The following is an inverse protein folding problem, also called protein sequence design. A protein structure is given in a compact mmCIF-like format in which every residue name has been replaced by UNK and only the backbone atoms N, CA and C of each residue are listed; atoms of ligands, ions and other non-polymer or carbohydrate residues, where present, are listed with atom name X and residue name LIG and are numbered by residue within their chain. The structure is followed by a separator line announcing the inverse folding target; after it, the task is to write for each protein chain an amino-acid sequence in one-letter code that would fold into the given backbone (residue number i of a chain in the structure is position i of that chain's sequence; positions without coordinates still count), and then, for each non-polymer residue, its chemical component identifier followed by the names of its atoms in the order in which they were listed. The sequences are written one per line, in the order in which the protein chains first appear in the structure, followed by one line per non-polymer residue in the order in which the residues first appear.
data_IF_791679182378
#
_entry.id   IF_791679182378
#
_cell.length_a   1.000
_cell.length_b   1.000
_cell.length_c   1.000
_cell.angle_alpha   90.00
_cell.angle_beta   90.00
_cell.angle_gamma   90.00
#
_symmetry.space_group_name_H-M   'P 1'
#
loop_
_entity.id
_entity.type
_entity.pdbx_description
1 polymer ?
#
# COMPACT_ATOMS: atom_id res chain seq x y z
N UNK A 1 -6.20 53.62 -33.43
CA UNK A 1 -5.80 52.14 -33.37
C UNK A 1 -5.30 51.66 -31.62
N UNK A 2 -5.60 50.76 -31.95
CA UNK A 2 -5.42 49.47 -30.95
C UNK A 2 -4.21 49.50 -30.26
N UNK A 3 -4.73 49.71 -29.21
CA UNK A 3 -3.86 48.81 -27.76
C UNK A 3 -4.19 48.05 -27.38
N UNK A 4 -3.44 46.75 -27.65
CA UNK A 4 -3.33 45.87 -26.50
C UNK A 4 -2.53 45.44 -25.77
N UNK A 5 -2.55 45.81 -24.04
CA UNK A 5 -2.52 44.90 -23.31
C UNK A 5 -2.93 43.90 -23.09
N UNK A 6 -2.16 42.88 -23.49
CA UNK A 6 -2.06 41.99 -23.03
C UNK A 6 -2.02 41.74 -21.44
N UNK A 7 -3.27 41.29 -20.79
CA UNK A 7 -3.37 41.04 -19.12
C UNK A 7 -2.81 39.77 -18.88
N UNK A 8 -1.71 39.25 -18.03
CA UNK A 8 -1.42 37.45 -17.51
C UNK A 8 -2.72 37.79 -16.75
N UNK A 9 -3.91 36.89 -16.61
CA UNK A 9 -4.30 36.58 -15.67
C UNK A 9 -3.72 35.50 -14.45
N UNK A 10 -3.32 34.99 -13.60
CA UNK A 10 -2.97 34.20 -12.94
C UNK A 10 -3.85 33.05 -12.93
N UNK A 11 -3.88 31.75 -13.38
CA UNK A 11 -4.77 30.12 -13.11
C UNK A 11 -4.86 29.98 -11.88
N UNK A 12 -6.06 29.59 -11.73
CA UNK A 12 -6.09 29.34 -10.14
C UNK A 12 -5.91 28.09 -9.83
N UNK A 13 -4.80 27.82 -9.00
CA UNK A 13 -4.14 25.95 -8.90
C UNK A 13 -5.36 25.30 -7.88
N UNK A 14 -6.04 24.83 -8.72
CA UNK A 14 -6.74 23.53 -7.85
C UNK A 14 -5.83 22.28 -7.71
N UNK A 15 -6.20 21.80 -6.85
CA UNK A 15 -5.02 20.40 -6.60
C UNK A 15 -6.22 19.46 -6.36
N UNK A 16 -5.96 18.23 -7.32
CA UNK A 16 -6.90 17.30 -6.94
C UNK A 16 -6.54 16.33 -6.14
N UNK A 17 -5.80 16.77 -4.65
CA UNK A 17 -6.20 16.08 -3.81
C UNK A 17 -6.92 16.22 -2.55
N UNK A 18 -8.35 17.27 -2.94
CA UNK A 18 -9.30 17.77 -1.76
C UNK A 18 -10.58 16.53 -1.84
N UNK A 19 -10.72 15.58 -2.96
CA UNK A 19 -11.39 15.29 -3.64
C UNK A 19 -11.95 13.55 -2.88
N UNK A 20 -11.14 13.34 -2.08
CA UNK A 20 -10.96 11.40 -1.80
C UNK A 20 -10.93 11.36 -0.35
N UNK A 21 -11.54 12.41 0.49
CA UNK A 21 -12.30 12.54 1.98
C UNK A 21 -13.23 12.35 2.50
N UNK A 22 -14.41 12.06 0.94
CA UNK A 22 -15.68 11.79 1.49
C UNK A 22 -15.93 10.76 1.13
N UNK A 23 -15.59 9.52 1.18
CA UNK A 23 -16.07 8.28 1.17
C UNK A 23 -15.42 7.17 2.67
N UNK A 24 -16.82 7.37 3.48
CA UNK A 24 -17.03 6.67 4.71
C UNK A 24 -18.22 7.62 6.13
N UNK A 25 -18.79 8.34 5.33
CA UNK A 25 -19.72 8.28 6.39
C UNK A 25 -20.89 7.41 6.13
N UNK A 26 -21.34 6.79 7.23
CA UNK A 26 -22.45 6.17 7.03
C UNK A 26 -23.56 6.70 7.57
N UNK A 27 -24.67 7.04 5.86
CA UNK A 27 -25.49 7.44 5.69
C UNK A 27 -26.99 7.22 6.68
N UNK A 28 -27.01 7.35 8.45
CA UNK A 28 -27.97 6.92 9.02
C UNK A 28 -28.15 8.08 10.20
N UNK A 29 -29.36 8.54 10.00
CA UNK A 29 -30.65 9.24 10.45
C UNK A 29 -31.92 10.23 9.32
N UNK A 30 -32.38 9.60 8.44
CA UNK A 30 -33.13 10.76 8.30
C UNK A 30 -34.86 10.11 8.75
N UNK A 31 -35.85 11.12 8.98
CA UNK A 31 -37.34 11.37 9.12
C UNK A 31 -37.86 10.88 10.52
N UNK A 32 -38.25 11.65 11.17
CA UNK A 32 -39.45 12.57 10.64
C UNK A 32 -39.79 13.33 11.65
N UNK A 33 -40.65 14.88 11.32
CA UNK A 33 -41.26 15.84 11.61
C UNK A 33 -41.59 16.22 12.55
N UNK A 34 -41.63 17.82 13.34
CA UNK A 34 -42.20 18.21 13.20
C UNK A 34 -41.97 19.64 13.22
N UNK A 35 -42.54 20.75 12.21
CA UNK A 35 -42.36 21.88 11.82
C UNK A 35 -42.41 22.93 13.23
N UNK A 36 -41.86 24.14 13.67
CA UNK A 36 -41.75 25.35 13.98
C UNK A 36 -40.53 26.28 13.83
N UNK A 37 -41.07 27.00 12.72
CA UNK A 37 -40.70 28.89 12.41
C UNK A 37 -38.78 29.04 12.37
N UNK A 38 -38.21 29.26 11.23
CA UNK A 38 -37.27 29.99 11.53
C UNK A 38 -36.85 31.62 11.89
N UNK A 39 -36.71 31.37 13.32
CA UNK A 39 -36.14 33.13 13.79
C UNK A 39 -35.46 33.02 15.17
N UNK A 40 -34.56 32.62 15.20
CA UNK A 40 -33.26 33.56 15.73
C UNK A 40 -32.18 32.45 16.17
N UNK A 41 -31.02 33.29 15.18
CA UNK A 41 -29.90 32.20 15.52
C UNK A 41 -29.35 31.49 17.11
N UNK A 42 -29.26 30.47 17.16
CA UNK A 42 -28.46 30.05 18.09
C UNK A 42 -26.84 29.30 17.04
N UNK A 43 -25.92 29.49 16.91
CA UNK A 43 -24.60 28.86 16.73
C UNK A 43 -24.41 27.96 17.39
N UNK A 44 -24.47 26.52 16.07
CA UNK A 44 -23.48 25.34 16.26
C UNK A 44 -22.82 25.06 17.97
N UNK A 45 -23.24 24.91 18.81
CA UNK A 45 -22.99 25.06 20.37
C UNK A 45 -21.73 23.67 20.32
N UNK A 46 -20.48 23.91 20.21
CA UNK A 46 -19.26 23.70 21.14
C UNK A 46 -19.80 22.83 22.34
N UNK A 47 -19.54 22.17 23.14
CA UNK A 47 -19.99 21.75 24.18
C UNK A 47 -20.03 22.93 25.43
N UNK A 48 -20.69 23.33 25.97
CA UNK A 48 -20.31 25.03 26.39
C UNK A 48 -21.06 24.60 27.70
N UNK A 49 -22.29 24.30 28.12
CA UNK A 49 -23.10 24.25 29.31
C UNK A 49 -22.84 22.97 30.08
N UNK A 50 -23.09 23.55 31.50
CA UNK A 50 -22.86 22.21 32.72
C UNK A 50 -24.34 21.18 32.54
N UNK A 51 -24.22 20.49 33.28
CA UNK A 51 -25.22 19.36 33.76
C UNK A 51 -26.53 20.60 33.89
N UNK A 52 -26.66 21.20 34.69
CA UNK A 52 -27.39 21.97 35.32
C UNK A 52 -27.92 23.37 34.86
N UNK A 53 -27.04 23.50 34.34
CA UNK A 53 -27.50 24.86 32.65
C UNK A 53 -28.05 24.00 31.87
N UNK A 54 -27.90 22.59 30.81
CA UNK A 54 -28.69 22.38 30.15
C UNK A 54 -29.92 22.10 30.69
N UNK A 55 -30.33 21.34 32.42
CA UNK A 55 -31.24 20.73 32.35
C UNK A 55 -32.39 22.05 32.50
N UNK A 56 -32.16 23.26 32.80
CA UNK A 56 -32.76 24.81 32.88
C UNK A 56 -33.01 24.72 32.06
N UNK A 57 -32.17 25.18 31.14
CA UNK A 57 -32.41 25.68 29.61
C UNK A 57 -33.52 24.32 28.68
N UNK A 58 -33.18 23.41 28.67
CA UNK A 58 -34.42 22.74 28.20
C UNK A 58 -35.94 22.67 29.10
N UNK A 59 -36.16 22.89 30.54
CA UNK A 59 -36.86 22.98 31.07
C UNK A 59 -37.68 24.60 30.74
N UNK A 60 -37.15 25.88 30.98
CA UNK A 60 -37.51 27.02 30.29
C UNK A 60 -37.63 26.87 29.02
N UNK A 61 -37.34 26.39 28.17
CA UNK A 61 -37.70 26.16 26.56
C UNK A 61 -38.87 25.04 26.53
N UNK A 62 -39.75 24.43 27.49
CA UNK A 62 -41.17 23.86 27.51
C UNK A 62 -41.35 24.58 28.04
N UNK A 63 -41.02 25.77 29.19
CA UNK A 63 -41.85 26.57 29.72
C UNK A 63 -42.42 25.64 30.94
N UNK A 64 -41.73 25.08 31.35
CA UNK A 64 -41.85 24.59 32.87
C UNK A 64 -41.46 25.20 33.99
N UNK A 65 -42.17 25.03 35.01
CA UNK A 65 -41.70 26.27 36.14
C UNK A 65 -40.84 24.65 36.73
N UNK A 66 -40.01 25.16 37.68
CA UNK A 66 -39.24 24.12 38.51
C UNK A 66 -40.13 23.25 39.20
N UNK A 67 -41.06 23.38 40.01
CA UNK A 67 -42.30 22.55 40.53
C UNK A 67 -42.86 21.49 39.61
N UNK A 68 -42.96 21.88 38.57
CA UNK A 68 -43.73 20.92 37.77
C UNK A 68 -42.58 20.28 37.19
N UNK A 69 -41.56 20.50 36.75
CA UNK A 69 -40.38 19.45 36.09
C UNK A 69 -39.98 18.89 37.42
N UNK A 70 -39.71 18.98 38.57
CA UNK A 70 -39.49 18.47 40.07
C UNK A 70 -41.00 17.54 39.86
N UNK A 71 -41.87 17.55 40.20
CA UNK A 71 -43.29 16.29 39.99
C UNK A 71 -42.92 15.57 38.99
N UNK A 72 -42.70 15.64 37.49
CA UNK A 72 -42.79 14.85 36.25
C UNK A 72 -41.40 14.14 36.41
N UNK A 73 -40.46 14.32 37.48
CA UNK A 73 -39.33 13.61 37.85
C UNK A 73 -39.10 13.23 38.86
N UNK A 74 -40.34 13.19 39.90
CA UNK A 74 -40.61 12.72 40.97
C UNK A 74 -39.22 12.91 41.98
N UNK A 75 -39.13 14.47 41.97
CA UNK A 75 -37.92 14.73 43.36
C UNK A 75 -38.69 16.05 43.15
N UNK A 76 -37.52 16.20 44.50
CA UNK A 76 -37.99 17.38 45.59
C UNK A 76 -37.82 18.90 44.74
N UNK A 77 -38.39 19.74 44.67
CA UNK A 77 -38.13 21.25 43.83
C UNK A 77 -36.92 21.74 44.33
N UNK A 78 -36.87 21.77 45.52
CA UNK A 78 -35.45 22.18 46.31
C UNK A 78 -33.93 21.46 45.98
N UNK A 79 -34.14 19.93 45.57
CA UNK A 79 -33.21 19.27 44.99
C UNK A 79 -33.34 19.72 43.79
N UNK A 80 -34.38 20.00 42.75
CA UNK A 80 -34.16 20.26 41.01
C UNK A 80 -33.32 21.38 40.87
N UNK A 81 -33.55 22.64 42.11
CA UNK A 81 -32.71 23.98 41.90
C UNK A 81 -31.51 23.88 42.58
N UNK A 82 -31.04 22.87 43.65
CA UNK A 82 -29.83 22.36 43.16
C UNK A 82 -28.67 22.07 42.06
N UNK A 83 -29.71 21.09 41.63
CA UNK A 83 -29.36 20.67 40.21
C UNK A 83 -29.26 21.51 39.18
N UNK A 84 -29.89 22.25 38.91
CA UNK A 84 -29.91 23.33 37.89
C UNK A 84 -28.88 24.56 38.55
N UNK A 85 -28.44 24.54 39.40
CA UNK A 85 -27.35 25.79 39.77
C UNK A 85 -25.90 24.89 40.00
N UNK A 86 -25.32 23.98 39.72
CA UNK A 86 -24.39 22.58 40.00
C UNK A 86 -24.10 22.40 41.04
N UNK A 87 -25.05 22.99 42.31
CA UNK A 87 -24.59 22.88 43.72
C UNK A 87 -24.80 21.12 44.02
N UNK A 88 -25.27 20.17 42.88
CA UNK A 88 -25.05 19.06 43.62
C UNK A 88 -25.48 17.98 42.25
N UNK A 89 -25.19 16.56 42.55
CA UNK A 89 -25.09 15.91 41.57
C UNK A 89 -26.11 14.78 41.35
N UNK A 90 -26.94 14.54 40.26
CA UNK A 90 -27.99 13.38 40.31
C UNK A 90 -27.17 12.22 40.30
N UNK A 91 -28.37 10.88 41.00
CA UNK A 91 -27.86 9.86 40.48
C UNK A 91 -28.23 9.11 39.23
N UNK A 92 -28.17 8.08 38.27
CA UNK A 92 -28.29 7.37 37.20
C UNK A 92 -29.88 7.38 37.01
N UNK A 93 -30.48 6.69 37.66
CA UNK A 93 -31.86 7.33 37.94
C UNK A 93 -32.83 8.35 37.88
N UNK A 94 -32.37 9.40 38.81
CA UNK A 94 -32.78 10.62 38.80
C UNK A 94 -32.54 11.16 37.47
N UNK A 95 -31.14 11.32 36.84
CA UNK A 95 -30.85 11.95 35.66
C UNK A 95 -31.76 11.30 34.69
N UNK A 96 -32.14 9.79 34.74
CA UNK A 96 -33.10 9.02 33.24
C UNK A 96 -34.20 10.06 33.62
N UNK A 97 -34.63 10.21 34.91
CA UNK A 97 -36.21 10.50 34.99
C UNK A 97 -36.70 12.39 34.89
N UNK A 98 -35.39 12.93 35.06
CA UNK A 98 -35.22 14.13 34.64
C UNK A 98 -35.07 14.50 32.93
N UNK A 99 -34.42 13.77 32.68
CA UNK A 99 -34.32 13.54 31.03
C UNK A 99 -35.81 12.97 30.46
N UNK A 100 -36.76 11.96 31.26
CA UNK A 100 -38.23 11.77 30.44
C UNK A 100 -38.68 12.95 30.35
N UNK A 101 -38.79 13.45 31.58
CA UNK A 101 -39.97 14.91 32.23
C UNK A 101 -39.12 16.07 31.60
N UNK A 102 -38.46 15.75 30.61
CA UNK A 102 -37.91 17.03 29.81
C UNK A 102 -38.06 16.36 28.10
N UNK A 103 -38.25 15.16 27.55
CA UNK A 103 -38.17 13.97 26.74
C UNK A 103 -37.11 14.71 25.83
N UNK A 104 -35.85 14.74 26.67
CA UNK A 104 -34.72 14.89 25.98
C UNK A 104 -34.07 13.40 26.35
N UNK A 105 -33.05 12.54 25.17
CA UNK A 105 -32.57 11.97 24.98
C UNK A 105 -30.81 12.09 25.45
N UNK A 106 -29.96 11.39 26.23
CA UNK A 106 -28.93 11.37 26.34
C UNK A 106 -27.49 11.43 25.49
N UNK A 107 -28.28 11.19 24.22
CA UNK A 107 -27.73 12.00 23.26
C UNK A 107 -27.66 13.25 22.91
N UNK A 108 -28.75 13.62 22.98
CA UNK A 108 -28.84 15.47 22.89
C UNK A 108 -28.13 15.90 23.67
N UNK A 109 -28.17 15.41 25.29
CA UNK A 109 -27.62 16.20 27.06
C UNK A 109 -26.25 16.22 26.13
N UNK A 110 -25.59 14.82 26.09
CA UNK A 110 -24.17 14.48 25.85
C UNK A 110 -23.24 15.66 24.75
N UNK A 111 -24.43 16.04 23.56
CA UNK A 111 -23.57 16.70 22.75
C UNK A 111 -23.42 18.05 22.72
N UNK A 112 -24.38 18.77 24.27
CA UNK A 112 -24.62 19.97 24.55
C UNK A 112 -23.62 19.82 25.86
N UNK A 113 -23.19 18.80 26.88
CA UNK A 113 -22.38 18.85 27.85
C UNK A 113 -21.09 19.28 27.38
N UNK A 114 -20.47 20.45 27.87
CA UNK A 114 -18.35 20.79 28.46
C UNK A 114 -18.38 19.64 29.11
N UNK A 115 -17.64 18.65 28.25
CA UNK A 115 -17.05 17.59 28.39
C UNK A 115 -15.32 18.36 29.32
N UNK A 116 -15.31 19.77 29.21
CA UNK A 116 -13.98 19.80 29.10
C UNK A 116 -14.18 20.79 30.99
N UNK A 117 -15.25 21.45 31.08
CA UNK A 117 -15.46 21.98 32.13
C UNK A 117 -16.67 21.07 33.43
N UNK A 118 -16.91 20.32 32.88
CA UNK A 118 -17.58 18.89 33.29
C UNK A 118 -17.01 18.24 35.05
N UNK A 119 -18.02 19.10 36.18
CA UNK A 119 -17.35 18.06 37.10
C UNK A 119 -17.47 16.58 37.22
N UNK A 120 -16.28 16.14 36.97
CA UNK A 120 -15.50 14.57 37.70
C UNK A 120 -16.68 13.44 38.24
N UNK A 121 -18.05 14.17 39.08
CA UNK A 121 -18.71 13.10 39.54
C UNK A 121 -20.16 13.13 38.09
N UNK A 122 -20.23 14.38 37.58
CA UNK A 122 -21.05 13.89 36.43
C UNK A 122 -20.74 12.91 35.03
N UNK A 123 -19.36 12.85 35.09
CA UNK A 123 -18.52 12.10 34.16
C UNK A 123 -18.90 10.33 34.98
N UNK A 124 -19.10 10.86 35.90
CA UNK A 124 -19.15 9.33 36.60
C UNK A 124 -20.55 8.56 36.12
N UNK A 125 -21.69 9.38 35.99
CA UNK A 125 -22.79 8.90 36.05
C UNK A 125 -23.01 8.19 34.89
N UNK A 126 -23.92 7.14 35.44
CA UNK A 126 -23.69 5.39 34.25
C UNK A 126 -23.97 5.72 32.69
N UNK A 127 -24.94 6.23 32.74
CA UNK A 127 -25.50 6.87 31.73
C UNK A 127 -24.67 7.49 30.45
N UNK A 128 -23.87 8.85 31.19
CA UNK A 128 -23.25 9.37 30.41
C UNK A 128 -21.77 9.02 30.44
N UNK A 129 -21.39 7.89 31.39
CA UNK A 129 -19.91 7.30 30.68
C UNK A 129 -20.24 6.35 29.73
N UNK A 130 -21.23 5.50 29.75
CA UNK A 130 -21.85 4.23 29.21
C UNK A 130 -21.89 5.05 27.31
N UNK A 131 -22.68 6.68 27.45
CA UNK A 131 -22.57 7.12 26.06
C UNK A 131 -21.31 7.46 25.56
N UNK A 132 -20.64 7.91 26.31
CA UNK A 132 -19.28 8.52 25.99
C UNK A 132 -18.19 7.57 25.63
N UNK A 133 -18.45 6.40 26.61
CA UNK A 133 -17.60 4.85 26.20
C UNK A 133 -17.66 4.28 24.38
N UNK A 134 -18.65 5.09 24.38
CA UNK A 134 -19.45 4.24 23.20
C UNK A 134 -18.34 5.39 22.40
N UNK A 135 -18.08 6.35 21.88
CA UNK A 135 -17.89 7.09 20.85
C UNK A 135 -16.11 7.14 21.00
N UNK A 136 -15.52 6.63 22.27
CA UNK A 136 -14.18 6.47 22.49
C UNK A 136 -13.79 5.34 22.06
N UNK A 137 -14.89 4.05 22.32
CA UNK A 137 -14.21 2.75 21.44
C UNK A 137 -13.81 2.69 20.01
N UNK A 138 -14.99 3.99 19.43
CA UNK A 138 -15.42 3.80 18.02
C UNK A 138 -14.03 4.26 17.03
N UNK A 139 -13.59 5.58 18.29
CA UNK A 139 -12.34 6.17 17.77
C UNK A 139 -10.72 5.40 18.09
N UNK A 140 -10.98 4.06 18.97
CA UNK A 140 -9.72 3.60 19.82
C UNK A 140 -10.05 2.17 18.58
N UNK A 141 -11.01 1.86 17.93
CA UNK A 141 -10.58 0.62 17.25
C UNK A 141 -10.27 1.47 16.02
N UNK A 142 -10.41 2.69 15.58
CA UNK A 142 -10.13 3.08 14.08
C UNK A 142 -9.06 3.34 14.56
N UNK A 143 -8.33 3.78 15.13
CA UNK A 143 -6.85 3.99 15.50
C UNK A 143 -6.00 2.79 15.63
N UNK A 144 -6.30 1.76 16.21
CA UNK A 144 -5.72 0.02 16.07
C UNK A 144 -5.66 -0.53 14.82
N UNK A 145 -6.57 -0.09 14.33
CA UNK A 145 -7.35 -1.00 13.05
C UNK A 145 -6.21 -0.08 11.74
N UNK A 146 -5.50 1.03 11.97
CA UNK A 146 -4.74 2.26 10.91
C UNK A 146 -3.74 1.80 11.49
N UNK A 147 -3.30 1.79 12.67
CA UNK A 147 -1.64 0.69 12.92
C UNK A 147 -1.63 -0.32 12.18
N UNK A 148 -2.63 -0.95 12.35
CA UNK A 148 -2.14 -2.40 11.75
C UNK A 148 -2.22 -2.29 10.15
N UNK A 149 -2.74 -1.49 9.63
CA UNK A 149 -2.58 -1.16 7.96
C UNK A 149 -1.20 -0.72 8.25
N UNK A 150 -0.76 -0.10 8.81
CA UNK A 150 0.63 0.66 8.48
C UNK A 150 2.23 -0.10 8.86
N UNK A 151 1.85 -1.02 10.13
CA UNK A 151 2.65 -2.06 10.60
C UNK A 151 2.82 -3.24 9.27
N UNK A 152 0.97 -3.71 8.25
CA UNK A 152 1.38 -4.22 7.41
C UNK A 152 2.16 -3.98 6.75
N UNK A 153 1.90 -2.57 5.76
CA UNK A 153 2.69 -1.69 5.12
C UNK A 153 3.85 -1.90 5.25
N UNK A 154 4.88 -1.55 6.21
CA UNK A 154 5.98 -1.67 6.64
C UNK A 154 6.46 -3.07 5.99
N UNK A 155 5.94 -4.21 6.64
CA UNK A 155 6.21 -5.54 6.18
C UNK A 155 6.42 -5.71 4.81
N UNK A 156 5.44 -5.46 4.37
CA UNK A 156 5.49 -5.73 2.85
C UNK A 156 6.29 -4.78 1.98
N UNK A 157 6.52 -3.44 2.17
CA UNK A 157 8.18 -2.55 2.18
C UNK A 157 9.15 -3.26 2.27
N UNK A 158 9.28 -3.61 3.46
CA UNK A 158 10.96 -4.52 3.88
C UNK A 158 10.69 -5.62 2.82
N UNK A 159 9.35 -6.60 3.08
CA UNK A 159 9.82 -8.25 1.99
C UNK A 159 10.39 -7.63 0.27
N UNK A 160 9.66 -6.26 -0.08
CA UNK A 160 9.67 -6.23 -1.68
C UNK A 160 10.48 -5.24 -1.46
N UNK A 161 12.07 -5.03 -0.93
CA UNK A 161 13.00 -3.97 -0.61
C UNK A 161 14.24 -5.71 -0.77
N UNK A 162 14.10 -6.39 0.17
CA UNK A 162 14.81 -7.75 0.40
C UNK A 162 14.77 -8.35 -0.83
N UNK A 163 13.23 -8.54 -1.83
CA UNK A 163 13.19 -9.23 -2.61
C UNK A 163 14.24 -8.34 -4.19
N UNK A 164 14.40 -7.21 -4.20
CA UNK A 164 15.45 -6.52 -4.94
C UNK A 164 16.22 -6.55 -4.72
N UNK A 165 16.75 -6.76 -3.88
CA UNK A 165 17.96 -6.64 -3.02
C UNK A 165 18.82 -8.25 -3.29
N UNK A 166 18.34 -9.22 -3.24
CA UNK A 166 18.91 -10.44 -3.15
C UNK A 166 18.55 -11.13 -5.16
N UNK A 167 18.05 -10.48 -6.03
CA UNK A 167 17.91 -11.00 -6.84
C UNK A 167 16.79 -11.83 -7.39
N UNK A 168 16.02 -12.44 -6.34
CA UNK A 168 15.34 -13.92 -6.08
C UNK A 168 14.06 -13.76 -7.19
N UNK A 169 13.36 -12.60 -7.65
CA UNK A 169 12.63 -12.70 -8.87
C UNK A 169 13.80 -12.84 -10.43
N UNK A 170 14.41 -11.73 -10.27
CA UNK A 170 15.23 -11.18 -11.55
C UNK A 170 17.20 -11.69 -11.04
N UNK A 171 17.48 -12.35 -11.72
CA UNK A 171 18.72 -12.34 -11.66
C UNK A 171 19.45 -11.68 -12.66
N UNK A 172 20.48 -10.95 -11.92
CA UNK A 172 21.61 -10.42 -13.25
C UNK A 172 22.98 -10.87 -13.65
N UNK A 173 22.41 -12.17 -13.33
CA UNK A 173 24.11 -13.24 -13.86
C UNK A 173 23.30 -13.54 -15.18
N UNK A 174 24.35 -12.99 -16.19
CA UNK A 174 23.88 -13.72 -17.38
C UNK A 174 24.67 -14.33 -18.25
N UNK A 175 24.25 -15.35 -18.75
CA UNK A 175 25.21 -16.48 -19.54
C UNK A 175 24.97 -16.30 -20.84
N UNK A 176 26.16 -15.97 -21.60
CA UNK A 176 26.62 -16.06 -23.09
C UNK A 176 26.83 -17.18 -23.31
N UNK A 177 25.80 -18.22 -24.43
CA UNK A 177 26.26 -19.29 -25.21
C UNK A 177 26.62 -18.79 -26.82
N UNK A 178 27.53 -19.27 -26.98
CA UNK A 178 28.15 -19.36 -28.95
C UNK A 178 28.08 -20.89 -29.50
N UNK A 179 27.57 -20.84 -30.59
CA UNK A 179 27.65 -21.47 -31.66
C UNK A 179 28.46 -21.39 -32.72
N UNK A 180 29.44 -22.26 -33.04
CA UNK A 180 30.06 -21.89 -34.50
C UNK A 180 29.49 -21.88 -35.44
N UNK A 181 28.56 -22.69 -35.53
CA UNK A 181 27.49 -23.19 -36.89
C UNK A 181 26.56 -24.21 -36.96
N UNK A 182 25.93 -24.54 -38.13
CA UNK A 182 24.71 -25.30 -38.26
C UNK A 182 25.64 -26.84 -38.48
N UNK A 183 25.11 -27.19 -38.42
CA UNK A 183 25.29 -29.22 -38.12
C UNK A 183 24.61 -29.80 -38.99
N UNK A 184 24.25 -30.49 -40.31
CA UNK A 184 23.41 -31.22 -40.31
C UNK A 184 23.36 -32.66 -40.24
N UNK A 185 22.19 -33.11 -40.41
CA UNK A 185 21.84 -34.38 -40.60
C UNK A 185 23.07 -35.64 -40.77
N UNK A 186 23.23 -36.23 -39.68
CA UNK A 186 24.47 -37.31 -40.26
C UNK A 186 25.62 -36.71 -39.98
N UNK A 187 26.01 -35.41 -39.50
CA UNK A 187 27.42 -35.23 -39.13
C UNK A 187 27.84 -35.17 -37.84
N UNK A 188 28.85 -35.54 -37.41
CA UNK A 188 29.08 -35.49 -36.06
C UNK A 188 28.69 -34.14 -34.82
N UNK A 189 28.45 -34.33 -34.03
CA UNK A 189 28.21 -33.08 -32.96
C UNK A 189 29.26 -32.27 -32.65
N UNK A 190 30.64 -32.92 -32.46
CA UNK A 190 31.84 -31.61 -32.25
C UNK A 190 32.46 -31.35 -33.66
N UNK A 191 31.29 -31.71 -34.81
CA UNK A 191 31.63 -31.18 -36.21
C UNK A 191 32.80 -29.29 -36.35
N UNK A 192 32.58 -28.72 -35.45
CA UNK A 192 32.90 -27.16 -35.71
C UNK A 192 34.65 -27.60 -34.77
N UNK A 193 34.45 -28.59 -33.97
CA UNK A 193 35.41 -28.33 -32.85
C UNK A 193 36.57 -29.32 -33.72
N UNK A 194 36.53 -30.05 -34.49
CA UNK A 194 37.60 -30.72 -35.46
C UNK A 194 36.98 -32.05 -35.76
N UNK A 195 35.95 -32.96 -35.17
CA UNK A 195 35.24 -33.62 -35.39
C UNK A 195 35.48 -34.31 -37.26
N UNK A 196 34.78 -33.07 -37.71
CA UNK A 196 34.96 -33.43 -39.20
C UNK A 196 36.68 -34.19 -39.86
N UNK A 197 37.38 -33.66 -38.85
CA UNK A 197 38.51 -34.78 -39.62
C UNK A 197 38.58 -35.96 -39.67
N UNK A 198 37.71 -36.89 -38.73
CA UNK A 198 37.75 -38.11 -38.96
C UNK A 198 37.28 -38.72 -40.34
N UNK A 199 36.32 -38.05 -41.10
CA UNK A 199 36.10 -38.26 -42.62
C UNK A 199 37.33 -38.53 -43.67
N UNK A 200 38.63 -38.47 -43.09
CA UNK A 200 39.57 -38.31 -43.70
C UNK A 200 40.59 -39.86 -43.29
N UNK A 201 41.25 -40.16 -44.29
CA UNK A 201 42.23 -40.94 -43.85
C UNK A 201 43.44 -40.78 -43.10
N UNK A 202 44.18 -41.33 -42.28
CA UNK A 202 45.52 -40.97 -42.03
C UNK A 202 46.62 -40.26 -43.18
N UNK A 203 46.77 -41.19 -44.06
CA UNK A 203 47.33 -40.35 -44.99
C UNK A 203 47.30 -38.94 -45.76
N UNK A 204 46.08 -38.48 -45.74
CA UNK A 204 46.27 -37.07 -46.15
C UNK A 204 46.47 -35.93 -45.23
N UNK A 205 47.16 -36.31 -44.19
CA UNK A 205 47.08 -35.10 -42.94
C UNK A 205 48.98 -35.15 -43.44
N UNK A 206 49.54 -36.09 -44.15
CA UNK A 206 51.20 -36.24 -44.49
C UNK A 206 51.64 -35.32 -44.46
N UNK A 207 53.28 -34.73 -44.63
CA UNK A 207 53.72 -33.31 -45.14
C UNK A 207 54.37 -34.18 -46.58
N UNK A 208 54.56 -34.61 -46.85
CA UNK A 208 54.78 -35.32 -47.51
C UNK A 208 54.36 -36.26 -48.73
N UNK A 209 54.15 -35.72 -49.93
CA UNK A 209 53.63 -36.24 -50.96
C UNK A 209 54.33 -36.99 -51.72
N UNK A 210 53.23 -38.23 -52.13
CA UNK A 210 53.27 -38.86 -53.06
C UNK A 210 52.71 -38.45 -54.20
N UNK A 211 53.14 -39.05 -55.56
CA UNK A 211 52.63 -38.19 -57.09
C UNK A 211 51.05 -37.64 -57.33
N UNK A 212 50.81 -36.68 -57.76
CA UNK A 212 49.40 -36.25 -58.36
C UNK A 212 48.82 -37.85 -59.27
N UNK A 213 47.79 -37.78 -58.77
CA UNK A 213 46.96 -39.29 -59.26
C UNK A 213 47.05 -40.61 -58.17
N UNK A 214 48.16 -40.03 -57.18
CA UNK A 214 47.77 -41.80 -56.38
C UNK A 214 46.75 -41.45 -55.27
N UNK A 215 45.89 -42.33 -54.55
CA UNK A 215 44.78 -42.58 -53.62
C UNK A 215 45.12 -41.44 -52.85
N UNK A 216 46.76 -41.35 -52.11
CA UNK A 216 47.18 -40.19 -51.19
C UNK A 216 46.87 -38.81 -51.35
N UNK A 217 47.38 -38.81 -52.64
CA UNK A 217 47.30 -36.91 -53.49
C UNK A 217 45.47 -36.76 -53.95
N UNK A 218 44.93 -37.61 -53.83
CA UNK A 218 43.16 -37.30 -53.97
C UNK A 218 42.67 -36.89 -52.63
N UNK A 219 43.05 -37.72 -51.71
CA UNK A 219 42.33 -37.31 -50.24
C UNK A 219 43.29 -36.11 -49.92
N UNK A 220 44.09 -35.65 -50.31
CA UNK A 220 44.49 -34.38 -49.42
C UNK A 220 44.59 -33.23 -50.09
N UNK A 221 43.44 -33.18 -51.91
CA UNK A 221 42.76 -32.62 -52.24
C UNK A 221 41.33 -32.32 -51.63
N UNK A 222 40.99 -33.64 -51.34
CA UNK A 222 39.39 -33.24 -50.48
C UNK A 222 39.50 -33.47 -48.78
N UNK A 223 40.63 -33.29 -48.86
CA UNK A 223 41.03 -32.34 -47.13
C UNK A 223 40.75 -30.79 -47.34
N UNK A 224 41.60 -30.34 -48.34
CA UNK A 224 41.96 -29.01 -48.65
C UNK A 224 40.59 -28.17 -48.92
N UNK A 225 39.72 -28.97 -50.00
CA UNK A 225 38.18 -28.61 -49.96
C UNK A 225 37.61 -28.38 -48.70
N UNK A 226 37.46 -29.08 -47.77
CA UNK A 226 37.06 -29.48 -46.98
C UNK A 226 37.12 -28.88 -45.31
N UNK A 227 38.24 -28.26 -45.66
CA UNK A 227 38.72 -26.88 -44.85
C UNK A 227 38.12 -25.31 -45.38
N UNK A 228 38.43 -25.40 -46.26
CA UNK A 228 37.22 -24.22 -47.28
C UNK A 228 36.24 -24.37 -46.95
N UNK A 229 35.93 -25.27 -47.40
CA UNK A 229 34.04 -25.46 -46.91
C UNK A 229 33.38 -25.56 -45.73
N UNK A 230 34.31 -25.98 -44.45
CA UNK A 230 34.73 -25.77 -43.06
C UNK A 230 34.41 -24.24 -43.01
N UNK A 231 35.51 -23.57 -43.33
CA UNK A 231 35.61 -21.95 -42.49
C UNK A 231 34.87 -21.26 -43.15
N UNK A 232 33.98 -21.92 -44.47
CA UNK A 232 32.78 -21.24 -45.39
C UNK A 232 31.59 -21.40 -44.49
N UNK A 233 31.57 -22.51 -44.00
CA UNK A 233 29.74 -22.60 -42.91
C UNK A 233 30.24 -22.15 -41.58
N UNK A 234 31.25 -21.90 -41.18
CA UNK A 234 31.23 -20.98 -39.95
C UNK A 234 30.66 -19.97 -40.02
N UNK A 235 29.38 -19.94 -38.99
CA UNK A 235 28.81 -18.89 -39.04
C UNK A 235 28.42 -18.76 -37.28
N UNK A 236 28.91 -17.71 -36.59
CA UNK A 236 29.19 -17.74 -35.40
C UNK A 236 27.59 -16.81 -34.65
N UNK A 237 26.94 -17.52 -33.89
CA UNK A 237 25.49 -17.16 -33.26
C UNK A 237 25.35 -16.86 -31.74
N UNK A 238 25.64 -16.14 -31.07
CA UNK A 238 25.18 -16.12 -29.34
C UNK A 238 24.04 -15.90 -29.18
N UNK A 239 23.65 -16.64 -27.69
CA UNK A 239 22.12 -16.37 -27.05
C UNK A 239 23.19 -16.02 -26.08
N UNK A 240 21.65 -15.55 -25.46
CA UNK A 240 22.03 -14.50 -24.00
C UNK A 240 20.83 -15.75 -23.15
N UNK A 241 21.20 -16.12 -21.85
CA UNK A 241 20.31 -16.22 -20.95
C UNK A 241 20.80 -16.29 -19.54
N UNK A 242 19.43 -15.67 -18.70
CA UNK A 242 19.71 -15.26 -17.26
C UNK A 242 19.54 -16.68 -16.38
N UNK A 243 19.65 -17.99 -16.62
CA UNK A 243 18.97 -19.00 -16.77
C UNK A 243 20.31 -20.01 -17.10
N UNK A 244 21.17 -20.79 -16.22
CA UNK A 244 22.11 -21.66 -16.65
C UNK A 244 21.47 -22.41 -17.14
N UNK A 245 21.63 -22.47 -18.67
CA UNK A 245 21.17 -24.00 -19.53
C UNK A 245 22.03 -25.04 -19.68
N UNK A 246 23.30 -25.01 -18.39
CA UNK A 246 24.00 -26.05 -18.65
C UNK A 246 25.80 -25.44 -19.39
N UNK A 247 26.54 -26.46 -19.83
CA UNK A 247 27.28 -26.33 -20.70
C UNK A 247 27.40 -26.25 -22.47
N UNK A 248 26.47 -27.15 -22.30
CA UNK A 248 26.30 -27.33 -24.27
C UNK A 248 24.15 -27.56 -24.18
N UNK A 249 23.96 -26.47 -25.18
CA UNK A 249 22.79 -26.38 -25.61
C UNK A 249 22.19 -26.84 -26.96
N UNK A 250 21.39 -28.06 -27.27
CA UNK A 250 21.21 -28.24 -29.04
C UNK A 250 19.92 -27.73 -28.78
N UNK A 251 19.77 -26.70 -30.03
CA UNK A 251 18.57 -26.24 -30.75
C UNK A 251 18.33 -26.66 -31.76
N UNK A 252 17.61 -27.42 -32.07
CA UNK A 252 17.27 -28.17 -33.79
C UNK A 252 16.24 -26.88 -34.42
N UNK A 253 16.88 -26.43 -35.78
CA UNK A 253 16.23 -25.67 -36.67
C UNK A 253 14.98 -25.91 -37.41
N UNK A 254 14.35 -25.16 -38.28
CA UNK A 254 13.13 -25.95 -39.07
C UNK A 254 13.34 -26.58 -40.09
N UNK A 255 15.16 -26.56 -40.56
CA UNK A 255 15.35 -27.04 -41.80
C UNK A 255 16.35 -28.20 -41.55
N UNK A 256 15.72 -28.82 -40.37
CA UNK A 256 15.97 -30.06 -39.94
C UNK A 256 18.15 -30.01 -40.22
N UNK A 257 18.38 -28.87 -39.58
CA UNK A 257 19.94 -29.08 -39.06
C UNK A 257 19.43 -28.54 -37.72
N UNK A 258 21.11 -29.17 -36.74
CA UNK A 258 21.10 -28.35 -35.22
C UNK A 258 22.24 -27.36 -34.87
N UNK A 259 22.01 -26.97 -33.80
CA UNK A 259 23.21 -25.94 -33.83
C UNK A 259 23.21 -26.33 -32.27
N UNK A 260 24.63 -26.65 -32.04
CA UNK A 260 25.35 -26.73 -30.64
C UNK A 260 25.97 -25.49 -30.09
N UNK A 261 25.24 -24.51 -28.89
CA UNK A 261 25.53 -23.54 -28.14
C UNK A 261 26.15 -24.10 -26.75
N UNK A 262 28.14 -23.67 -27.12
CA UNK A 262 28.58 -23.86 -26.07
C UNK A 262 28.50 -22.23 -24.77
N UNK A 263 28.53 -22.97 -23.64
CA UNK A 263 29.09 -21.79 -22.77
C UNK A 263 30.13 -20.92 -22.73
N UNK A 264 30.74 -19.31 -23.12
CA UNK A 264 31.42 -18.64 -23.45
C UNK A 264 31.87 -17.88 -22.67
N UNK A 265 32.93 -17.52 -21.74
CA UNK A 265 33.54 -16.45 -20.67
C UNK A 265 32.67 -16.98 -19.12
N UNK A 266 32.84 -16.35 -18.27
CA UNK A 266 32.52 -16.26 -16.79
C UNK A 266 30.78 -15.66 -17.01
N UNK A 267 29.87 -15.78 -16.31
CA UNK A 267 28.44 -14.54 -15.93
C UNK A 267 28.94 -13.44 -16.14
N UNK A 268 28.05 -12.82 -16.82
CA UNK A 268 28.69 -11.29 -16.73
C UNK A 268 27.54 -11.11 -16.04
N UNK A 269 27.98 -9.90 -14.95
CA UNK A 269 26.68 -9.03 -14.57
C UNK A 269 26.07 -7.83 -15.36
N UNK A 270 24.41 -8.62 -15.45
CA UNK A 270 24.02 -7.04 -15.81
C UNK A 270 22.85 -6.71 -15.28
N UNK A 271 23.01 -5.19 -14.92
CA UNK A 271 21.90 -4.67 -13.96
C UNK A 271 20.41 -4.86 -14.77
N UNK A 272 19.72 -5.20 -13.84
CA UNK A 272 18.12 -4.90 -14.24
C UNK A 272 17.04 -4.31 -13.24
N UNK A 273 16.68 -3.48 -14.56
CA UNK A 273 15.90 -2.09 -13.64
C UNK A 273 14.72 -2.32 -12.71
N UNK A 274 14.09 -4.44 -12.84
CA UNK A 274 13.41 -4.50 -12.27
C UNK A 274 13.73 -4.92 -10.73
N UNK A 275 14.89 -5.08 -10.49
CA UNK A 275 15.20 -5.01 -8.95
C UNK A 275 15.31 -3.81 -8.32
N UNK A 276 15.76 -2.84 -8.95
CA UNK A 276 15.82 -1.52 -8.90
C UNK A 276 14.61 -0.89 -8.19
N UNK A 277 13.36 -0.89 -9.18
CA UNK A 277 11.84 -0.83 -9.06
C UNK A 277 11.26 -1.01 -7.61
N UNK A 278 11.75 -2.67 -8.02
CA UNK A 278 11.01 -3.58 -6.79
C UNK A 278 11.87 -2.80 -5.08
N UNK A 279 12.95 -2.59 -5.44
CA UNK A 279 13.62 -1.48 -3.66
C UNK A 279 13.15 -0.47 -3.98
N UNK A 280 12.88 0.54 -4.69
CA UNK A 280 12.29 1.36 -4.44
C UNK A 280 10.84 1.47 -4.21
N UNK A 281 9.91 0.91 -4.49
CA UNK A 281 8.36 0.58 -4.39
C UNK A 281 8.49 0.25 -2.78
N UNK A 282 9.93 -0.93 -2.63
CA UNK A 282 9.56 -1.33 -0.87
C UNK A 282 10.51 -0.35 -0.34
N UNK A 283 11.51 0.56 -0.26
CA UNK A 283 11.82 1.75 0.44
C UNK A 283 10.25 2.63 0.74
N UNK A 284 9.81 3.16 -0.22
CA UNK A 284 8.29 3.79 -0.28
C UNK A 284 7.57 3.63 0.58
N UNK A 285 7.17 2.18 0.52
CA UNK A 285 6.23 1.85 1.35
C UNK A 285 6.45 1.76 2.89
N UNK A 286 7.63 1.37 2.94
CA UNK A 286 8.39 1.36 4.48
C UNK A 286 8.23 2.80 5.27
N UNK A 287 9.05 3.57 4.19
CA UNK A 287 8.78 4.97 4.79
C UNK A 287 7.39 5.69 4.79
N UNK A 288 6.48 5.13 4.12
CA UNK A 288 5.21 5.68 4.01
C UNK A 288 4.41 5.23 5.69
N UNK A 289 4.46 3.74 5.43
CA UNK A 289 3.97 3.06 6.34
C UNK A 289 4.28 3.67 8.15
N UNK A 290 6.10 3.81 8.28
CA UNK A 290 6.54 4.53 9.16
C UNK A 290 5.86 6.00 9.65
N UNK A 291 5.61 6.88 8.75
CA UNK A 291 4.75 8.00 8.71
C UNK A 291 3.77 7.94 8.84
N UNK A 292 3.11 6.67 8.89
CA UNK A 292 1.34 6.75 8.71
C UNK A 292 1.16 6.37 10.60
N UNK A 293 2.50 5.42 10.85
CA UNK A 293 2.09 5.08 12.45
C UNK A 293 2.64 6.55 13.28
N UNK A 294 3.36 7.15 12.91
CA UNK A 294 3.66 7.92 13.81
C UNK A 294 2.95 9.01 14.04
N UNK A 295 2.09 9.57 12.67
CA UNK A 295 0.93 10.16 12.98
C UNK A 295 -0.23 9.87 13.25
N UNK A 296 -0.62 8.28 13.46
CA UNK A 296 -1.47 7.74 14.14
C UNK A 296 -1.12 7.71 15.54
N UNK A 297 -0.09 7.57 16.50
CA UNK A 297 0.45 7.79 17.73
C UNK A 297 0.10 9.14 18.40
N UNK A 298 0.73 10.24 16.90
CA UNK A 298 0.87 11.71 17.91
C UNK A 298 -0.60 11.40 18.10
N UNK A 299 -1.97 11.97 16.56
CA UNK A 299 -3.34 11.63 16.87
C UNK A 299 -4.08 11.61 18.09
N UNK A 300 -3.50 10.02 18.16
CA UNK A 300 -3.57 9.07 19.44
C UNK A 300 -3.19 9.64 20.34
N UNK A 301 -1.85 10.15 20.92
CA UNK A 301 -1.63 11.08 22.38
C UNK A 301 -2.60 12.07 22.53
N UNK A 302 -2.76 13.15 21.30
CA UNK A 302 -3.57 13.97 21.75
C UNK A 302 -5.13 13.73 22.02
N UNK A 303 -5.40 12.32 21.98
CA UNK A 303 -6.62 12.23 22.54
C UNK A 303 -6.73 11.17 24.13
N UNK A 304 -5.75 11.47 24.35
CA UNK A 304 -5.39 10.66 25.92
C UNK A 304 -5.91 11.37 26.95
N UNK A 305 -6.74 12.12 27.28
CA UNK A 305 -7.11 12.76 28.60
C UNK A 305 -6.82 11.99 29.58
N UNK A 306 -5.95 12.85 30.46
CA UNK A 306 -5.24 11.79 31.85
C UNK A 306 -6.60 11.61 33.11
N UNK A 307 -7.13 10.19 32.79
CA UNK A 307 -7.72 9.94 33.78
C UNK A 307 -6.81 10.26 35.00
N UNK A 308 -7.15 11.05 36.09
CA UNK A 308 -6.15 11.32 36.89
C UNK A 308 -6.04 9.92 38.19
N UNK A 309 -5.33 9.41 38.42
CA UNK A 309 -4.92 8.61 39.09
C UNK A 309 -4.87 9.96 40.55
N UNK A 310 -5.99 9.58 41.33
CA UNK A 310 -6.59 9.42 42.73
C UNK A 310 -7.21 8.28 43.20
#
# INVERSE_FOLDING_TARGET
MNSLAVSYQPIPRISPLFMYIHLLIPQGIAKNRVSTNPSKGLSMTSGNMTLGEIIRYHRQQQGLSQPELASKAQIEQSYLSKLENDNSYPSDDILKRILSGLDLDIADLCAQLDIRSADPKVMHIESIRTYMGRFQQQSQRRSVFLMAIFTLTIGIGCALFYAGYSEAFFPEKQYSYQSRGEIQPGEPTDYFEGGWRREFPAGAYRPFSSSEGSPEGEAKQQLRQAQVDQANRVNYHSIQSFQPLGSIVERQLDNGNRRLYRLVGSPTQVSRAENGWLMLVGITLTVSGVIGLLLVLRLGSFRGYPLGNG
#
